data_IF_662146310661
#
_entry.id   IF_662146310661
#
_cell.length_a   1.000
_cell.length_b   1.000
_cell.length_c   1.000
_cell.angle_alpha   90.00
_cell.angle_beta   90.00
_cell.angle_gamma   90.00
#
_symmetry.space_group_name_H-M   'P 1'
#
loop_
_entity.id
_entity.type
_entity.pdbx_description
1 polymer ?
#
# COMPACT_ATOMS: atom_id res chain seq x y z
N UNK A 1 18.78 -28.66 -1.17
CA UNK A 1 18.24 -27.24 -0.27
C UNK A 1 17.53 -27.37 0.57
N UNK A 2 17.91 -26.40 2.29
CA UNK A 2 17.18 -27.14 3.37
C UNK A 2 16.01 -26.63 3.65
N UNK A 3 15.60 -27.70 3.82
CA UNK A 3 13.76 -27.32 3.81
C UNK A 3 12.78 -26.03 4.61
N UNK A 4 14.04 -25.91 5.73
CA UNK A 4 13.96 -24.27 6.61
C UNK A 4 14.17 -23.30 5.55
N UNK A 5 15.03 -23.23 5.29
CA UNK A 5 15.50 -22.39 4.52
C UNK A 5 14.57 -21.28 3.37
N UNK A 6 13.52 -22.49 2.66
CA UNK A 6 12.87 -23.00 1.98
C UNK A 6 12.00 -22.14 2.25
N UNK A 7 11.41 -22.81 2.99
CA UNK A 7 9.82 -22.46 4.35
C UNK A 7 10.18 -20.83 4.46
N UNK A 8 10.86 -20.86 5.07
CA UNK A 8 11.51 -19.30 5.49
C UNK A 8 11.45 -18.16 4.49
N UNK A 9 11.86 -18.46 3.48
CA UNK A 9 11.78 -17.83 2.20
C UNK A 9 10.30 -17.21 2.23
N UNK A 10 9.16 -18.66 1.88
CA UNK A 10 8.14 -18.57 1.58
C UNK A 10 7.60 -17.74 2.17
N UNK A 11 7.73 -17.71 3.73
CA UNK A 11 7.09 -16.57 5.16
C UNK A 11 7.61 -15.40 4.67
N UNK A 12 8.81 -15.00 4.07
CA UNK A 12 9.13 -13.67 3.78
C UNK A 12 8.30 -13.33 2.75
N UNK A 13 8.12 -14.38 1.67
CA UNK A 13 7.30 -13.73 0.24
C UNK A 13 5.42 -13.44 0.76
N UNK A 14 5.37 -14.17 1.92
CA UNK A 14 3.92 -14.37 2.44
C UNK A 14 3.99 -12.58 3.39
N UNK A 15 5.28 -12.04 3.72
CA UNK A 15 5.10 -10.99 4.58
C UNK A 15 5.30 -9.93 3.48
N UNK A 16 6.17 -9.49 2.60
CA UNK A 16 5.92 -8.65 1.01
C UNK A 16 4.50 -8.83 0.40
N UNK A 17 4.19 -9.88 0.33
CA UNK A 17 2.63 -9.58 0.05
C UNK A 17 1.68 -8.94 0.66
N UNK A 18 1.90 -8.97 2.03
CA UNK A 18 1.12 -8.22 3.13
C UNK A 18 1.58 -7.09 2.99
N UNK A 19 2.81 -6.59 2.78
CA UNK A 19 3.51 -5.48 2.79
C UNK A 19 2.49 -4.19 1.34
N UNK A 20 2.92 -5.28 0.11
CA UNK A 20 2.11 -4.88 -1.29
C UNK A 20 0.48 -4.36 -1.24
N UNK A 21 0.25 -5.44 -0.38
CA UNK A 21 -1.40 -5.60 0.10
C UNK A 21 -1.82 -4.31 0.41
N UNK A 22 -1.27 -3.66 1.80
CA UNK A 22 -1.26 -2.18 2.06
C UNK A 22 -1.69 -1.37 1.25
N UNK A 23 -0.58 -1.50 0.20
CA UNK A 23 -0.23 -0.10 -0.84
C UNK A 23 -1.26 -0.32 -1.73
N UNK A 24 -1.15 -1.24 -2.47
CA UNK A 24 -1.91 -1.73 -3.35
C UNK A 24 -3.07 -1.89 -3.33
N UNK A 25 -3.99 -1.85 -2.19
CA UNK A 25 -5.74 -1.83 -1.94
C UNK A 25 -5.84 -0.51 -1.73
N UNK A 26 -4.68 0.23 -0.99
CA UNK A 26 -5.30 2.31 -0.90
C UNK A 26 -5.40 2.40 -2.06
N UNK A 27 -4.03 2.12 -3.49
CA UNK A 27 -4.50 2.56 -4.99
C UNK A 27 -5.86 1.92 -5.50
N UNK A 28 -6.28 1.02 -5.49
CA UNK A 28 -7.24 0.44 -6.00
C UNK A 28 -8.67 0.94 -5.67
N UNK A 29 -8.18 1.25 -4.04
CA UNK A 29 -9.56 2.25 -3.92
C UNK A 29 -9.90 3.48 -4.53
N UNK A 30 -9.01 3.99 -4.38
CA UNK A 30 -8.62 5.58 -5.17
C UNK A 30 -9.19 6.04 -6.20
N UNK A 31 -8.32 4.55 -7.36
CA UNK A 31 -9.06 4.12 -8.77
C UNK A 31 -9.84 4.23 -8.86
N UNK A 32 -10.97 2.88 -7.82
CA UNK A 32 -12.14 2.19 -8.28
C UNK A 32 -13.32 3.57 -8.00
N UNK A 33 -12.68 4.84 -7.31
CA UNK A 33 -14.07 5.74 -6.77
C UNK A 33 -13.87 7.05 -7.74
N UNK A 34 -12.39 7.39 -7.75
CA UNK A 34 -12.11 8.56 -8.66
C UNK A 34 -11.60 8.31 -10.22
N UNK A 35 -11.26 7.00 -10.43
CA UNK A 35 -10.75 7.08 -11.89
C UNK A 35 -9.46 7.38 -11.97
N UNK A 36 -8.61 7.65 -10.70
CA UNK A 36 -7.21 8.84 -10.54
C UNK A 36 -6.24 7.57 -10.32
N UNK A 37 -5.03 7.52 -11.52
CA UNK A 37 -3.94 6.66 -11.04
C UNK A 37 -3.09 7.68 -10.45
N UNK A 38 -3.25 7.26 -8.86
CA UNK A 38 -2.37 8.34 -8.47
C UNK A 38 -0.75 7.92 -8.08
N UNK A 39 0.09 7.94 -8.45
CA UNK A 39 1.25 8.01 -9.15
C UNK A 39 2.25 8.61 -8.04
N UNK A 40 1.92 9.69 -6.88
CA UNK A 40 2.47 9.89 -5.97
C UNK A 40 1.71 9.12 -4.49
N UNK A 41 0.80 7.83 -4.49
CA UNK A 41 0.46 6.78 -3.62
C UNK A 41 1.90 6.44 -2.89
N UNK A 42 2.98 5.97 -4.00
CA UNK A 42 4.53 5.92 -3.19
C UNK A 42 4.80 6.55 -1.88
N UNK A 43 4.86 7.85 -2.65
CA UNK A 43 5.43 9.02 -2.24
C UNK A 43 4.67 9.26 -0.55
N UNK A 44 3.39 9.14 -0.47
CA UNK A 44 2.66 9.24 0.97
C UNK A 44 3.32 7.92 1.66
N UNK A 45 4.05 6.77 1.07
CA UNK A 45 4.01 5.92 2.24
C UNK A 45 5.81 6.02 2.55
N UNK A 46 6.61 6.53 1.76
CA UNK A 46 7.68 7.34 2.31
C UNK A 46 7.62 8.28 3.46
N UNK A 47 6.73 9.24 3.27
CA UNK A 47 5.69 10.50 4.14
C UNK A 47 5.42 9.40 5.71
N UNK A 48 4.99 8.29 5.46
CA UNK A 48 5.07 7.70 6.64
C UNK A 48 5.74 6.76 7.30
N UNK A 49 7.03 6.57 6.18
CA UNK A 49 8.23 6.04 6.71
C UNK A 49 9.43 6.61 7.76
N UNK A 50 9.62 8.14 7.32
CA UNK A 50 9.72 9.24 7.70
C UNK A 50 9.30 10.28 8.88
N UNK A 51 8.08 10.17 8.89
CA UNK A 51 7.37 10.17 10.24
C UNK A 51 6.94 9.48 11.06
N UNK A 52 7.28 7.96 11.06
CA UNK A 52 7.65 6.93 12.14
C UNK A 52 8.76 7.69 12.76
N UNK A 53 10.25 7.84 12.24
CA UNK A 53 11.18 8.44 12.93
C UNK A 53 11.10 9.61 13.56
N UNK A 54 10.36 10.24 13.08
CA UNK A 54 10.18 11.39 13.72
C UNK A 54 9.07 11.55 15.04
N UNK A 55 8.03 10.63 14.87
CA UNK A 55 6.65 10.90 16.08
C UNK A 55 7.57 9.44 16.81
N UNK A 56 8.47 8.67 16.40
CA UNK A 56 7.86 7.90 17.50
C UNK A 56 8.86 7.93 18.76
N UNK A 57 9.82 8.73 18.46
CA UNK A 57 11.01 9.61 20.11
C UNK A 57 9.40 9.93 21.36
N UNK A 58 8.63 10.48 20.58
CA UNK A 58 7.04 10.85 21.16
C UNK A 58 6.18 10.45 21.90
N UNK A 59 5.84 9.40 21.48
CA UNK A 59 4.79 8.59 21.19
C UNK A 59 4.71 7.03 21.43
N UNK A 60 6.14 6.53 21.32
CA UNK A 60 6.48 5.08 21.30
C UNK A 60 6.35 4.74 19.98
N UNK A 61 6.99 3.49 19.27
CA UNK A 61 6.26 2.80 18.12
C UNK A 61 4.89 2.51 18.15
N UNK A 62 4.44 1.80 19.04
CA UNK A 62 2.98 1.66 18.74
C UNK A 62 1.96 2.88 18.75
N UNK A 63 2.67 3.90 19.44
CA UNK A 63 1.83 4.90 19.22
C UNK A 63 1.87 5.65 17.96
N UNK A 64 3.41 5.85 16.69
CA UNK A 64 3.54 6.16 15.80
C UNK A 64 2.75 5.01 15.18
N UNK A 65 2.48 3.62 15.20
CA UNK A 65 1.44 2.98 13.99
C UNK A 65 0.03 3.41 14.06
N UNK A 66 -0.07 4.22 14.90
CA UNK A 66 -1.45 5.10 14.97
C UNK A 66 -1.56 6.42 14.39
N UNK A 67 -0.88 7.39 15.53
CA UNK A 67 -0.67 8.69 14.74
C UNK A 67 0.04 8.84 13.41
N UNK A 68 0.55 8.24 12.80
CA UNK A 68 1.24 8.21 11.72
C UNK A 68 0.30 8.29 10.56
N UNK A 69 -0.42 7.02 10.38
CA UNK A 69 -1.37 6.76 9.53
C UNK A 69 -2.37 8.12 9.46
N UNK A 70 -2.82 8.23 10.55
CA UNK A 70 -4.10 9.08 10.66
C UNK A 70 -3.49 10.66 10.41
N UNK A 71 -2.10 10.99 10.53
CA UNK A 71 -1.27 12.58 10.15
C UNK A 71 -1.51 12.10 8.12
N UNK A 72 -1.07 11.01 7.99
CA UNK A 72 -0.71 11.10 6.15
C UNK A 72 -2.31 10.81 5.98
N UNK A 73 -3.47 9.86 6.39
CA UNK A 73 -4.76 9.99 5.77
C UNK A 73 -4.87 11.76 6.16
N UNK A 74 -4.59 13.13 6.74
CA UNK A 74 -5.49 13.95 7.09
C UNK A 74 -4.47 15.08 5.52
N UNK A 75 -3.19 14.37 5.89
CA UNK A 75 -2.40 14.83 4.19
C UNK A 75 -3.55 14.43 3.21
N UNK A 76 -3.40 13.43 3.30
CA UNK A 76 -4.80 12.89 1.87
C UNK A 76 -5.72 13.43 1.54
N UNK A 77 -6.82 13.56 2.38
CA UNK A 77 -8.03 14.15 2.66
C UNK A 77 -7.33 15.99 1.98
N UNK A 78 -6.44 16.43 2.52
CA UNK A 78 -5.70 17.91 1.81
C UNK A 78 -5.90 17.81 0.32
N UNK A 79 -4.86 16.61 0.26
CA UNK A 79 -4.13 16.69 -1.27
C UNK A 79 -5.89 16.36 -2.37
N UNK A 80 -6.83 15.48 -2.10
CA UNK A 80 -7.42 15.22 -2.69
C UNK A 80 -8.84 16.50 -2.44
N UNK A 81 -8.89 17.07 -1.68
CA UNK A 81 -9.95 18.28 -2.08
C UNK A 81 -9.27 19.77 -2.58
N UNK A 82 -7.46 19.43 -2.39
CA UNK A 82 -7.20 21.08 -2.97
C UNK A 82 -6.46 20.45 -4.82
N UNK A 83 -5.73 19.46 -5.28
CA UNK A 83 -5.32 19.11 -6.16
C UNK A 83 -6.77 17.96 -6.84
N UNK A 84 -6.88 17.03 -6.53
CA UNK A 84 -7.64 15.69 -7.17
C UNK A 84 -9.01 15.90 -8.25
N UNK A 85 -9.73 16.72 -6.84
CA UNK A 85 -11.43 17.23 -6.77
C UNK A 85 -11.65 17.77 -8.58
N UNK A 86 -10.25 18.55 -9.00
CA UNK A 86 -10.11 19.16 -10.44
C UNK A 86 -10.17 18.64 -11.53
N UNK A 87 -9.79 16.88 -11.27
CA UNK A 87 -9.10 15.75 -12.09
C UNK A 87 -10.25 15.19 -12.96
N UNK A 88 -11.42 15.08 -11.70
CA UNK A 88 -11.95 13.86 -11.84
C UNK A 88 -12.75 13.59 -12.59
N UNK A 89 -13.25 14.61 -13.69
CA UNK A 89 -13.69 15.09 -14.72
C UNK A 89 -13.13 15.23 -16.40
N UNK A 90 -11.70 15.42 -15.71
CA UNK A 90 -10.34 15.63 -16.68
C UNK A 90 -9.82 14.47 -17.48
N UNK A 91 -8.96 14.33 -18.57
CA UNK A 91 -8.37 13.60 -19.18
C UNK A 91 -6.79 12.53 -18.10
N UNK A 92 -7.69 11.09 -18.27
CA UNK A 92 -6.62 11.27 -17.34
C UNK A 92 -5.27 11.06 -17.31
N UNK A 93 -4.74 11.77 -18.61
CA UNK A 93 -3.69 12.05 -18.38
C UNK A 93 -3.01 13.01 -17.56
N UNK A 94 -4.20 14.31 -17.35
CA UNK A 94 -3.54 15.27 -16.78
C UNK A 94 -3.58 14.66 -15.10
N UNK A 95 -4.63 13.88 -14.89
CA UNK A 95 -4.38 13.67 -13.46
C UNK A 95 -2.94 12.32 -13.09
N UNK A 96 -1.92 12.25 -14.58
CA UNK A 96 -1.20 11.07 -14.07
C UNK A 96 0.44 11.97 -13.60
N UNK A 97 -0.09 13.10 -14.44
CA UNK A 97 1.01 13.98 -14.60
C UNK A 97 1.15 15.06 -13.58
N UNK A 98 -0.05 14.85 -13.12
CA UNK A 98 -0.86 16.19 -11.33
C UNK A 98 0.04 14.79 -10.52
N UNK A 99 -0.05 13.84 -10.88
CA UNK A 99 0.23 12.89 -9.24
C UNK A 99 2.01 12.75 -9.28
N UNK A 100 2.23 12.56 -10.88
CA UNK A 100 4.00 11.98 -10.81
C UNK A 100 4.62 13.98 -10.12
N UNK A 101 3.77 14.68 -10.45
CA UNK A 101 5.11 16.19 -10.40
C UNK A 101 4.66 15.66 -8.76
N UNK A 102 3.73 15.96 -7.94
CA UNK A 102 3.26 15.64 -6.61
C UNK A 102 4.64 14.55 -5.87
N UNK A 103 4.04 13.36 -6.68
CA UNK A 103 5.50 12.63 -5.93
C UNK A 103 6.64 13.10 -6.23
N UNK A 104 7.30 14.14 -6.92
CA UNK A 104 8.54 14.42 -7.52
C UNK A 104 8.89 15.47 -6.08
N UNK A 105 7.70 16.07 -6.14
CA UNK A 105 7.60 17.11 -5.02
C UNK A 105 7.96 16.92 -3.10
N UNK A 106 7.16 15.88 -3.37
CA UNK A 106 7.31 14.87 -2.15
C UNK A 106 8.75 14.52 -1.54
N UNK A 107 9.19 13.84 -2.50
CA UNK A 107 10.35 13.37 -2.71
C UNK A 107 11.56 14.25 -2.41
N UNK A 108 11.12 15.33 -3.47
CA UNK A 108 12.56 16.12 -3.06
C UNK A 108 12.32 17.18 -1.86
N UNK A 109 11.59 17.36 -1.23
CA UNK A 109 10.64 17.77 0.12
C UNK A 109 11.45 16.87 1.70
N UNK A 110 11.38 15.66 0.79
CA UNK A 110 11.85 14.84 1.96
C UNK A 110 13.57 14.62 1.84
N UNK A 111 14.04 14.69 0.92
CA UNK A 111 15.25 14.91 0.22
C UNK A 111 16.00 16.28 1.22
N UNK A 112 15.32 16.88 0.63
CA UNK A 112 15.38 18.64 1.78
C UNK A 112 15.52 18.33 3.11
N UNK A 113 14.35 18.25 3.74
CA UNK A 113 14.58 18.08 5.01
C UNK A 113 15.30 16.96 5.76
N UNK A 114 15.46 15.70 5.06
CA UNK A 114 16.29 14.77 5.82
C UNK A 114 17.48 14.60 5.17
N UNK A 115 17.54 14.64 4.12
CA UNK A 115 19.15 14.63 3.12
C UNK A 115 18.84 13.36 2.19
N UNK A 116 20.34 13.32 1.79
CA UNK A 116 19.37 12.27 0.67
C UNK A 116 20.07 10.87 1.17
N UNK A 117 20.65 10.42 2.41
CA UNK A 117 21.53 9.02 3.20
C UNK A 117 20.75 8.76 3.33
N UNK A 118 20.71 7.19 3.45
CA UNK A 118 19.34 5.89 3.90
C UNK A 118 19.99 6.30 5.46
N UNK A 119 18.35 6.99 6.45
CA UNK A 119 18.12 6.42 7.58
C UNK A 119 17.72 4.80 8.10
N UNK A 120 18.49 4.57 8.90
CA UNK A 120 17.96 3.02 10.26
C UNK A 120 17.16 3.87 10.85
N UNK A 121 16.14 3.34 11.05
CA UNK A 121 14.71 3.08 12.53
C UNK A 121 14.98 1.32 13.00
N UNK A 122 15.15 1.27 14.45
CA UNK A 122 15.81 0.36 14.82
C UNK A 122 14.37 -0.51 15.21
N UNK A 123 14.19 -1.76 15.18
CA UNK A 123 13.17 -2.63 15.34
C UNK A 123 12.67 -2.21 17.37
N UNK A 124 11.63 -1.67 17.58
CA UNK A 124 11.35 -1.60 19.43
C UNK A 124 11.86 -2.99 19.78
N UNK A 125 12.42 -2.59 21.66
CA UNK A 125 12.80 -4.06 22.03
C UNK A 125 11.91 -4.92 22.57
N UNK A 126 10.11 -4.67 22.29
CA UNK A 126 9.13 -5.19 22.47
C UNK A 126 8.92 -6.24 21.66
N UNK A 127 9.29 -5.98 20.62
CA UNK A 127 9.46 -6.66 19.19
C UNK A 127 10.96 -6.91 18.42
N UNK A 128 11.77 -6.92 19.15
CA UNK A 128 13.43 -7.76 18.87
C UNK A 128 13.17 -8.53 19.58
N UNK A 129 14.09 -10.17 18.82
CA UNK A 129 14.21 -11.24 19.38
C UNK A 129 12.84 -12.34 17.69
N UNK A 130 12.78 -13.60 18.11
CA UNK A 130 12.33 -14.55 17.58
C UNK A 130 11.69 -15.72 18.25
N UNK A 131 10.60 -15.72 17.82
CA UNK A 131 9.70 -17.12 17.95
C UNK A 131 10.24 -18.31 17.66
N UNK A 132 10.20 -19.14 18.54
CA UNK A 132 10.53 -20.17 18.33
C UNK A 132 9.34 -21.75 18.40
N UNK A 133 8.94 -22.22 17.05
CA UNK A 133 8.04 -22.69 16.61
C UNK A 133 8.66 -24.24 16.39
N UNK A 134 9.01 -25.14 17.06
CA UNK A 134 10.20 -26.63 17.18
C UNK A 134 11.79 -26.04 16.79
N UNK A 135 11.36 -26.37 15.10
CA UNK A 135 13.01 -26.27 14.66
C UNK A 135 13.18 -24.84 13.65
N UNK A 136 11.85 -24.45 13.62
CA UNK A 136 11.31 -23.32 12.87
C UNK A 136 11.17 -21.64 13.95
N UNK A 137 12.21 -20.89 13.31
CA UNK A 137 12.85 -19.71 13.96
C UNK A 137 12.41 -18.42 12.73
N UNK A 138 11.36 -17.56 13.72
CA UNK A 138 10.88 -16.44 12.46
C UNK A 138 10.87 -15.08 14.09
N UNK A 139 11.24 -14.08 12.88
CA UNK A 139 11.26 -12.78 13.42
C UNK A 139 10.02 -12.23 14.37
N UNK A 140 9.62 -11.99 15.49
CA UNK A 140 8.08 -11.55 16.22
C UNK A 140 7.90 -9.81 15.68
N UNK A 141 8.87 -9.03 14.98
CA UNK A 141 8.61 -8.21 13.84
C UNK A 141 7.55 -8.15 12.79
N UNK A 142 8.06 -9.29 12.03
CA UNK A 142 7.62 -9.70 10.85
C UNK A 142 6.10 -10.33 11.31
N UNK A 143 6.09 -11.33 12.37
CA UNK A 143 4.79 -11.59 12.46
C UNK A 143 3.69 -10.35 13.25
N UNK A 144 4.22 -9.46 14.06
CA UNK A 144 3.22 -8.41 13.46
C UNK A 144 2.91 -7.60 13.28
N UNK A 145 3.86 -7.30 12.51
CA UNK A 145 3.43 -6.36 10.72
C UNK A 145 2.31 -7.86 9.98
N UNK A 146 2.50 -8.58 10.14
CA UNK A 146 1.46 -9.36 9.26
C UNK A 146 0.51 -9.11 10.13
N UNK A 147 -0.31 -9.34 11.23
CA UNK A 147 -1.28 -9.24 12.13
C UNK A 147 -1.99 -7.68 11.83
N UNK A 148 -1.13 -6.74 11.78
CA UNK A 148 -1.34 -5.46 11.57
C UNK A 148 -2.05 -5.23 10.23
N UNK A 149 -1.26 -5.72 9.26
CA UNK A 149 -2.04 -5.38 7.99
C UNK A 149 -3.08 -6.21 7.23
N UNK A 150 -3.30 -7.92 7.91
CA UNK A 150 -4.94 -8.46 8.53
C UNK A 150 -5.94 -8.03 8.87
N UNK A 151 -5.61 -6.72 9.81
CA UNK A 151 -6.12 -6.47 10.95
C UNK A 151 -6.74 -5.07 9.93
N UNK A 152 -5.99 -3.98 9.54
CA UNK A 152 -6.18 -2.88 8.66
C UNK A 152 -7.17 -3.19 7.01
N UNK A 153 -6.95 -4.33 6.95
CA UNK A 153 -7.39 -4.66 5.16
C UNK A 153 -8.59 -5.29 6.15
N UNK A 154 -8.99 -6.36 6.92
CA UNK A 154 -10.42 -6.47 7.38
C UNK A 154 -11.04 -5.53 7.90
N UNK A 155 -10.14 -4.23 8.66
CA UNK A 155 -10.86 -3.26 9.28
C UNK A 155 -11.51 -2.79 7.38
N UNK A 156 -10.98 -2.29 6.79
CA UNK A 156 -11.18 -1.29 5.92
C UNK A 156 -12.21 -2.57 5.18
N UNK A 157 -12.31 -3.97 4.80
CA UNK A 157 -13.34 -4.33 4.30
C UNK A 157 -14.42 -4.29 5.35
N UNK A 158 -14.59 -4.63 6.73
CA UNK A 158 -15.84 -4.14 7.23
C UNK A 158 -16.34 -2.51 7.16
N UNK A 159 -15.24 -1.62 7.29
CA UNK A 159 -15.89 -0.61 6.80
C UNK A 159 -16.67 -0.23 5.22
N UNK A 160 -16.12 -0.78 4.47
CA UNK A 160 -16.56 -1.05 3.00
C UNK A 160 -17.91 -1.72 3.03
N UNK A 161 -17.82 -3.24 3.34
CA UNK A 161 -19.21 -4.00 3.33
C UNK A 161 -20.28 -3.70 4.40
N UNK A 162 -20.06 -3.45 5.80
CA UNK A 162 -20.75 -3.19 7.01
C UNK A 162 -21.23 -1.80 7.23
N UNK A 163 -20.79 -0.47 6.84
CA UNK A 163 -21.63 0.70 7.27
C UNK A 163 -21.99 1.48 6.18
N UNK A 164 -23.10 2.13 6.67
CA UNK A 164 -23.37 3.21 5.76
C UNK A 164 -22.48 3.91 4.81
N UNK A 165 -21.07 4.22 4.82
CA UNK A 165 -20.23 4.93 4.21
C UNK A 165 -19.65 4.32 3.24
N UNK A 166 -20.13 2.56 3.52
CA UNK A 166 -19.27 1.51 2.37
C UNK A 166 -20.42 1.20 1.01
N UNK A 167 -21.61 1.20 1.74
CA UNK A 167 -22.45 1.29 0.58
C UNK A 167 -22.82 2.94 -0.02
N UNK A 168 -22.44 3.62 0.40
CA UNK A 168 -22.39 4.98 -0.65
C UNK A 168 -21.09 4.92 -1.21
N UNK A 169 -20.03 4.67 -0.83
CA UNK A 169 -18.79 4.37 -1.99
C UNK A 169 -19.08 3.53 -2.94
N UNK A 170 -19.42 2.62 -2.33
CA UNK A 170 -19.54 1.19 -3.51
C UNK A 170 -21.10 1.49 -4.39
N UNK A 171 -22.17 2.10 -4.18
CA UNK A 171 -23.11 3.19 -4.92
C UNK A 171 -22.43 4.19 -6.05
N UNK A 172 -21.42 5.03 -5.53
CA UNK A 172 -20.74 5.88 -5.90
C UNK A 172 -19.81 5.41 -6.97
N UNK A 173 -19.46 4.04 -6.98
CA UNK A 173 -18.59 3.51 -8.20
C UNK A 173 -19.13 3.10 -9.47
N UNK A 174 -20.63 2.63 -8.78
CA UNK A 174 -21.26 1.65 -9.53
C UNK A 174 -22.30 2.76 -10.98
N UNK A 175 -22.47 3.73 -10.30
CA UNK A 175 -22.75 4.97 -10.75
C UNK A 175 -23.55 5.92 -9.60
N UNK A 176 -22.51 7.32 -9.93
CA UNK A 176 -22.11 8.48 -9.08
C UNK A 176 -23.53 9.31 -9.82
N UNK A 177 -23.90 9.34 -11.13
CA UNK A 177 -25.13 10.42 -11.37
C UNK A 177 -26.43 9.70 -10.45
N UNK A 178 -26.98 8.67 -10.55
CA UNK A 178 -28.20 8.33 -9.53
C UNK A 178 -27.73 8.56 -8.44
N UNK A 179 -26.79 8.09 -7.92
CA UNK A 179 -26.29 9.02 -6.30
C UNK A 179 -26.78 10.51 -6.14
N UNK A 180 -25.99 11.35 -7.04
CA UNK A 180 -26.19 12.54 -7.11
C UNK A 180 -28.17 12.69 -7.11
N UNK A 181 -28.41 12.48 -8.60
CA UNK A 181 -29.97 12.20 -8.21
C UNK A 181 -31.16 12.15 -7.00
N UNK A 182 -30.47 11.26 -6.34
CA UNK A 182 -30.89 10.82 -4.48
C UNK A 182 -30.70 12.11 -3.97
N UNK A 183 -29.82 13.14 -4.22
CA UNK A 183 -29.24 13.96 -3.28
C UNK A 183 -28.73 13.65 -2.67
N UNK A 184 -27.42 12.81 -2.93
CA UNK A 184 -26.11 12.45 -2.18
C UNK A 184 -25.24 12.78 -2.79
N UNK A 185 -24.37 13.67 -1.83
CA UNK A 185 -23.09 14.30 -2.35
C UNK A 185 -22.31 13.70 -2.50
N UNK A 186 -21.11 13.17 -3.66
CA UNK A 186 -20.16 12.39 -3.56
C UNK A 186 -18.75 12.61 -2.84
N UNK A 187 -18.52 14.39 -2.81
CA UNK A 187 -17.67 14.92 -2.75
C UNK A 187 -16.88 14.49 -1.42
N UNK A 188 -17.45 14.27 -0.58
CA UNK A 188 -17.13 14.36 0.98
C UNK A 188 -16.63 12.23 1.26
N UNK A 189 -17.34 11.86 0.62
CA UNK A 189 -16.91 9.95 0.10
C UNK A 189 -15.48 10.03 -0.35
N UNK A 190 -15.29 10.84 -1.53
CA UNK A 190 -14.21 10.78 -2.07
C UNK A 190 -13.18 11.66 -1.50
N UNK A 191 -12.76 12.47 -0.59
CA UNK A 191 -12.07 12.97 0.43
C UNK A 191 -11.76 11.67 1.14
N UNK A 192 -12.59 11.48 2.07
CA UNK A 192 -12.93 10.21 2.84
C UNK A 192 -11.65 8.92 2.61
N UNK A 193 -12.09 8.66 1.57
CA UNK A 193 -11.85 7.89 0.78
C UNK A 193 -10.36 7.58 0.50
N UNK A 194 -10.20 8.58 -0.20
CA UNK A 194 -8.89 9.20 -0.59
C UNK A 194 -7.26 9.49 0.99
N UNK A 195 -8.15 9.79 2.04
CA UNK A 195 -7.42 9.90 3.28
C UNK A 195 -7.43 8.14 4.04
N UNK A 196 -8.34 7.77 4.02
CA UNK A 196 -8.03 6.31 3.99
C UNK A 196 -7.19 5.37 3.15
N UNK A 197 -7.36 5.45 2.08
CA UNK A 197 -6.08 5.21 0.55
C UNK A 197 -4.86 5.37 1.00
N UNK A 198 -4.64 6.85 1.39
CA UNK A 198 -3.26 7.41 1.47
C UNK A 198 -2.81 6.85 3.10
N UNK A 199 -3.29 7.05 3.84
CA UNK A 199 -3.44 6.38 5.34
C UNK A 199 -3.04 5.36 5.87
N UNK A 200 -3.63 4.29 4.33
CA UNK A 200 -2.99 2.96 4.64
C UNK A 200 -1.46 2.59 3.74
N UNK A 201 -1.16 3.88 2.58
CA UNK A 201 0.04 3.64 2.50
C UNK A 201 0.99 4.16 3.35
N UNK A 202 0.76 5.57 4.52
CA UNK A 202 1.32 5.49 5.71
C UNK A 202 1.63 4.96 6.71
N UNK A 203 0.86 3.71 6.97
CA UNK A 203 0.74 2.63 7.51
C UNK A 203 1.81 1.61 7.27
N UNK A 204 1.87 1.47 5.84
CA UNK A 204 2.96 0.59 5.13
C UNK A 204 4.10 1.39 5.30
N UNK A 205 4.32 2.54 5.57
CA UNK A 205 5.69 2.91 5.60
C UNK A 205 6.24 2.67 6.85
N UNK A 206 5.16 3.38 7.68
CA UNK A 206 5.83 3.08 9.32
C UNK A 206 5.76 1.51 9.90
N UNK A 207 5.41 0.31 8.93
CA UNK A 207 5.57 -0.80 9.23
C UNK A 207 6.95 -1.31 8.75
N UNK A 208 7.26 -0.65 7.44
CA UNK A 208 8.38 -1.34 6.68
C UNK A 208 9.73 -0.38 7.20
N UNK A 209 9.55 0.97 8.15
CA UNK A 209 10.73 1.32 8.58
C UNK A 209 11.70 0.86 9.20
N UNK A 210 11.42 -0.19 9.92
CA UNK A 210 12.46 -1.15 10.86
C UNK A 210 13.14 -2.35 10.00
N UNK A 211 12.60 -2.51 8.87
CA UNK A 211 12.80 -3.77 7.83
C UNK A 211 13.62 -2.80 7.06
N UNK A 212 13.72 -2.17 6.41
CA UNK A 212 14.41 -1.41 5.07
C UNK A 212 14.84 -0.07 5.70
N UNK A 213 16.08 0.76 5.09
CA UNK A 213 16.70 1.70 5.42
C UNK A 213 15.58 2.72 4.76
N UNK A 214 15.34 3.91 5.54
CA UNK A 214 14.30 4.77 4.95
C UNK A 214 15.23 6.04 4.22
N UNK A 215 14.76 6.15 2.31
CA UNK A 215 15.24 7.19 1.62
C UNK A 215 14.22 7.51 0.78
N UNK A 216 14.41 8.82 0.74
CA UNK A 216 13.69 9.65 -0.14
C UNK A 216 13.03 9.09 -1.16
N UNK A 217 13.69 7.82 -1.95
CA UNK A 217 13.03 7.53 -3.66
C UNK A 217 12.38 6.01 -2.99
N UNK A 218 12.63 5.79 -1.92
CA UNK A 218 11.59 4.51 -1.18
C UNK A 218 10.09 4.02 -1.95
N UNK A 219 9.60 5.30 -2.26
CA UNK A 219 7.82 5.30 -2.17
C UNK A 219 8.28 5.17 -4.32
N UNK A 220 9.07 5.80 -4.73
CA UNK A 220 8.60 5.20 -5.78
C UNK A 220 9.20 3.54 -6.16
N UNK A 221 9.89 2.89 -5.43
CA UNK A 221 10.27 1.78 -5.87
C UNK A 221 9.11 0.89 -5.50
N UNK A 222 8.19 0.94 -4.30
CA UNK A 222 7.19 0.27 -3.51
C UNK A 222 5.89 0.54 -4.78
N UNK A 223 6.02 1.40 -5.52
CA UNK A 223 4.90 2.27 -5.77
C UNK A 223 4.74 1.04 -6.81
N UNK A 224 5.77 0.78 -8.03
CA UNK A 224 6.26 0.46 -8.73
C UNK A 224 5.00 -1.53 -8.61
N UNK A 225 5.62 -1.83 -7.79
CA UNK A 225 5.62 -3.68 -6.97
C UNK A 225 4.07 -3.25 -7.02
N UNK A 226 3.72 -2.45 -6.05
CA UNK A 226 1.77 -2.42 -5.56
C UNK A 226 0.93 -1.82 -7.00
N UNK A 227 1.56 -1.44 -7.95
CA UNK A 227 1.02 -1.03 -9.26
C UNK A 227 0.98 -2.28 -10.02
N UNK A 228 2.01 -3.26 -9.90
CA UNK A 228 1.90 -4.65 -10.16
C UNK A 228 1.06 -5.24 -9.69
N UNK A 229 0.37 -5.67 -8.69
CA UNK A 229 -0.18 -6.30 -7.39
C UNK A 229 -1.96 -5.68 -8.08
N UNK A 230 -1.55 -4.56 -8.16
CA UNK A 230 -3.21 -3.56 -8.69
C UNK A 230 -4.02 -4.22 -9.99
N UNK A 231 -2.50 -4.29 -11.17
CA UNK A 231 -3.35 -5.16 -12.69
C UNK A 231 -3.32 -6.57 -12.62
N UNK A 232 -2.23 -6.91 -12.04
CA UNK A 232 -2.56 -8.52 -11.75
C UNK A 232 -4.30 -8.72 -10.75
N UNK A 233 -4.52 -8.15 -10.04
CA UNK A 233 -6.15 -8.26 -9.09
C UNK A 233 -7.40 -7.79 -10.17
N UNK A 234 -6.70 -6.71 -10.61
CA UNK A 234 -7.85 -6.31 -11.73
C UNK A 234 -8.01 -4.82 -10.72
N UNK A 235 -8.61 -3.45 -11.64
CA UNK A 235 -8.35 -2.22 -11.37
C UNK A 235 -9.79 -2.26 -10.56
N UNK A 236 -9.68 -2.04 -9.18
CA UNK A 236 -11.37 -2.05 -8.31
C UNK A 236 -11.68 -2.86 -7.82
N UNK A 237 -11.21 -4.26 -7.80
CA UNK A 237 -11.43 -5.56 -7.06
C UNK A 237 -10.50 -5.79 -5.86
N UNK A 238 -11.42 -5.71 -4.61
CA UNK A 238 -10.98 -5.75 -3.49
C UNK A 238 -9.83 -7.60 -3.36
N UNK A 239 -10.83 -7.97 -3.65
CA UNK A 239 -10.50 -9.35 -3.82
C UNK A 239 -9.25 -9.71 -4.60
N UNK A 240 -9.36 -9.13 -6.04
CA UNK A 240 -8.67 -9.41 -6.21
C UNK A 240 -7.18 -9.04 -6.49
N UNK A 241 -6.91 -8.00 -5.61
CA UNK A 241 -6.08 -7.13 -5.15
C UNK A 241 -5.79 -7.93 -4.06
N UNK A 242 -6.18 -8.51 -3.28
CA UNK A 242 -5.59 -9.53 -2.36
C UNK A 242 -5.20 -10.65 -2.59
N UNK A 243 -5.67 -11.12 -3.41
CA UNK A 243 -5.31 -12.75 -3.91
C UNK A 243 -3.87 -12.39 -4.68
N UNK A 244 -3.95 -11.27 -6.05
CA UNK A 244 -2.64 -10.40 -6.35
C UNK A 244 -1.68 -10.33 -5.50
N UNK A 245 -1.77 -9.74 -4.34
CA UNK A 245 -0.82 -9.20 -3.60
C UNK A 245 -0.07 -10.95 -2.76
N UNK A 246 -0.64 -11.57 -2.50
CA UNK A 246 -0.28 -13.49 -2.00
C UNK A 246 0.73 -13.82 -2.58
N UNK A 247 0.11 -13.98 -4.20
CA UNK A 247 0.48 -14.16 -5.32
C UNK A 247 1.88 -13.89 -5.85
N UNK A 248 1.97 -12.34 -5.77
CA UNK A 248 3.03 -11.51 -5.89
C UNK A 248 4.44 -12.18 -4.99
N UNK A 249 3.67 -12.06 -3.90
CA UNK A 249 4.69 -12.28 -2.60
C UNK A 249 4.89 -13.28 -2.25
N UNK A 250 4.18 -14.58 -3.17
CA UNK A 250 4.76 -16.14 -2.83
C UNK A 250 5.71 -16.40 -3.89
N UNK A 251 5.79 -15.87 -5.17
CA UNK A 251 6.18 -15.70 -6.71
C UNK A 251 7.74 -15.50 -6.00
N UNK A 252 7.37 -13.47 -5.45
CA UNK A 252 9.07 -13.21 -4.73
C UNK A 252 9.57 -14.19 -3.85
N UNK A 253 9.24 -14.68 -2.91
CA UNK A 253 9.70 -15.44 -2.30
C UNK A 253 10.15 -17.36 -2.48
N UNK A 254 9.38 -17.48 -3.58
CA UNK A 254 10.46 -19.28 -4.55
C UNK A 254 10.99 -18.60 -5.08
N UNK A 255 11.24 -17.62 -5.82
CA UNK A 255 12.07 -17.27 -6.58
C UNK A 255 13.46 -17.02 -5.91
N UNK A 256 13.59 -16.38 -4.60
CA UNK A 256 14.61 -15.97 -3.98
C UNK A 256 15.12 -17.16 -3.35
N UNK A 257 13.99 -18.04 -2.88
CA UNK A 257 14.06 -19.69 -1.96
C UNK A 257 14.80 -20.21 -2.96
N UNK A 258 14.41 -20.49 -4.49
CA UNK A 258 15.74 -20.86 -5.47
C UNK A 258 16.85 -20.48 -5.48
N UNK A 259 17.25 -19.67 -5.07
CA UNK A 259 18.82 -19.00 -5.32
C UNK A 259 19.06 -18.06 -6.04
N UNK A 260 17.72 -17.46 -6.82
CA UNK A 260 18.22 -16.46 -7.60
C UNK A 260 17.44 -14.88 -6.82
N UNK A 261 18.08 -14.41 -5.94
CA UNK A 261 17.19 -13.04 -5.38
C UNK A 261 17.18 -12.05 -6.43
N UNK A 262 18.19 -11.73 -7.61
CA UNK A 262 18.67 -11.47 -8.87
C UNK A 262 17.52 -10.84 -9.51
N UNK A 263 16.28 -12.01 -9.86
CA UNK A 263 15.50 -12.21 -10.44
C UNK A 263 14.11 -12.00 -10.11
N UNK A 264 14.28 -11.71 -8.37
CA UNK A 264 12.98 -11.73 -7.92
C UNK A 264 11.88 -10.84 -8.65
N UNK A 265 12.30 -9.44 -9.17
CA UNK A 265 11.43 -8.20 -9.45
C UNK A 265 11.30 -8.96 -10.59
N UNK A 266 12.17 -9.41 -11.64
CA UNK A 266 11.44 -9.61 -13.04
C UNK A 266 10.80 -10.96 -12.91
N UNK A 267 10.94 -11.54 -12.20
CA UNK A 267 9.58 -12.99 -12.01
C UNK A 267 8.12 -12.41 -11.76
N UNK A 268 8.12 -11.09 -10.72
CA UNK A 268 7.15 -10.60 -10.82
C UNK A 268 6.55 -9.52 -11.66
N UNK A 269 7.38 -9.28 -12.77
CA UNK A 269 7.10 -8.65 -13.62
C UNK A 269 6.30 -9.52 -15.16
N UNK A 270 7.56 -10.56 -14.84
CA UNK A 270 6.42 -12.03 -15.90
C UNK A 270 5.58 -12.64 -15.83
N UNK A 271 5.36 -12.88 -13.80
CA UNK A 271 3.91 -12.81 -13.38
C UNK A 271 2.99 -12.16 -14.09
N UNK A 272 2.92 -10.45 -14.04
CA UNK A 272 1.73 -9.67 -14.75
C UNK A 272 1.82 -10.15 -16.13
N UNK A 273 2.76 -10.24 -16.81
CA UNK A 273 2.84 -10.51 -18.36
C UNK A 273 1.73 -11.50 -18.29
N UNK A 274 1.83 -12.87 -17.90
CA UNK A 274 1.60 -14.25 -18.10
C UNK A 274 -0.10 -13.85 -17.79
N UNK A 275 -0.28 -13.50 -16.38
CA UNK A 275 -1.65 -13.14 -16.14
C UNK A 275 -2.44 -12.41 -17.22
N UNK A 276 -2.24 -11.22 -17.50
CA UNK A 276 -2.50 -10.04 -18.11
C UNK A 276 -2.76 -10.92 -19.88
N UNK A 277 -1.53 -11.78 -20.30
CA UNK A 277 -1.86 -12.21 -21.41
C UNK A 277 -3.11 -13.99 -21.28
N UNK A 278 -3.32 -14.19 -20.44
CA UNK A 278 -4.32 -15.11 -20.19
C UNK A 278 -5.76 -14.52 -19.79
N UNK A 279 -5.96 -13.70 -18.72
CA UNK A 279 -7.01 -12.45 -18.30
C UNK A 279 -6.64 -11.05 -18.30
N UNK A 280 -6.71 -10.53 -19.76
CA UNK A 280 -6.68 -9.04 -19.88
C UNK A 280 -7.41 -8.17 -18.84
N UNK A 281 -8.58 -8.45 -18.00
CA UNK A 281 -9.04 -7.80 -17.17
C UNK A 281 -8.04 -8.18 -15.62
N UNK A 282 -7.20 -8.80 -15.35
CA UNK A 282 -6.78 -9.29 -14.01
C UNK A 282 -7.37 -10.30 -13.92
N UNK A 283 -6.96 -10.89 -12.41
CA UNK A 283 -7.76 -12.14 -11.94
C UNK A 283 -9.03 -12.13 -11.59
N UNK A 284 -9.65 -10.74 -10.86
CA UNK A 284 -11.05 -10.34 -10.93
C UNK A 284 -11.86 -9.11 -11.09
N UNK A 285 -10.79 -8.85 -12.33
CA UNK A 285 -11.48 -7.51 -12.97
C UNK A 285 -13.01 -8.12 -13.70
N UNK A 286 -13.75 -6.68 -14.02
CA UNK A 286 -14.98 -7.27 -14.30
C UNK A 286 -14.89 -6.93 -15.68
#
# INVERSE_FOLDING_TARGET
MNTFLFLSQLLNGVLDGFYYLLIAIGLSLIFSLGGIVNLAHGAFFAIGAYLAIVVSPYTGFFGAVIVVPLLVAGLGMMTERLLFTRFYRADPLYSLLLTFGLAMVIEQSLRWAFGSAPLAYGIPELLRGQVFLGDFIYSRYRIFLIVVAIAAVAGLWLLLNRTAFGRIVRAGIQNPDILAAMGISLRPYLSAVAGIAIGLAGLAGVLMAPIVPVHPAMGAEVLTAAFVVVVIGGLGSFWGVVLAALLVGLVKGLVIAIGLPSWSLAAIYLLMFLVLMLRPRGLMGE
#
